data_IF_960867494964
#
_entry.id   IF_960867494964
#
_cell.length_a   1.000
_cell.length_b   1.000
_cell.length_c   1.000
_cell.angle_alpha   90.00
_cell.angle_beta   90.00
_cell.angle_gamma   90.00
#
_symmetry.space_group_name_H-M   'P 1'
#
loop_
_entity.id
_entity.type
_entity.pdbx_description
1 polymer ?
#
# COMPACT_ATOMS: atom_id res chain seq x y z
N UNK A 1 13.36 2.51 -38.94
CA UNK A 1 14.28 2.05 -38.54
C UNK A 1 12.88 1.07 -37.92
N UNK A 2 12.80 0.00 -37.92
CA UNK A 2 11.72 -1.07 -36.73
C UNK A 2 12.28 -0.95 -36.00
N UNK A 3 11.98 -0.63 -34.87
CA UNK A 3 12.40 -0.46 -33.67
C UNK A 3 12.15 -1.94 -32.80
N UNK A 4 13.50 -2.61 -32.60
CA UNK A 4 12.76 -3.86 -31.86
C UNK A 4 12.45 -4.10 -30.45
N UNK A 5 10.99 -4.93 -30.32
CA UNK A 5 10.78 -5.25 -29.33
C UNK A 5 10.61 -6.61 -29.09
N UNK A 6 10.77 -6.72 -27.55
CA UNK A 6 10.18 -8.10 -27.36
C UNK A 6 9.34 -8.19 -26.48
N UNK A 7 8.21 -9.21 -26.58
CA UNK A 7 7.20 -9.17 -25.89
C UNK A 7 6.94 -10.68 -24.88
N UNK A 8 6.67 -10.81 -23.32
CA UNK A 8 6.79 -11.95 -23.26
C UNK A 8 5.57 -12.04 -22.14
N UNK A 9 4.85 -13.04 -22.82
CA UNK A 9 3.30 -13.28 -22.17
C UNK A 9 4.01 -13.92 -20.46
N UNK A 10 3.80 -13.82 -19.39
CA UNK A 10 3.53 -14.33 -18.13
C UNK A 10 2.36 -15.29 -17.68
N UNK A 11 2.91 -16.50 -17.16
CA UNK A 11 2.06 -17.47 -16.86
C UNK A 11 1.85 -17.84 -15.34
N UNK A 12 0.70 -18.35 -14.99
CA UNK A 12 0.16 -18.45 -13.76
C UNK A 12 1.22 -18.77 -12.51
N UNK A 13 2.19 -19.73 -13.50
CA UNK A 13 3.18 -20.64 -12.73
C UNK A 13 4.59 -20.01 -12.39
N UNK A 14 4.54 -18.31 -13.06
CA UNK A 14 5.81 -17.80 -13.05
C UNK A 14 6.95 -17.98 -14.21
N UNK A 15 6.54 -19.22 -15.23
CA UNK A 15 7.07 -18.96 -16.20
C UNK A 15 7.04 -17.85 -17.12
N UNK A 16 7.63 -17.72 -18.04
CA UNK A 16 6.90 -16.88 -19.25
C UNK A 16 7.21 -17.16 -20.52
N UNK A 17 6.21 -17.12 -21.84
CA UNK A 17 6.79 -17.41 -23.11
C UNK A 17 7.05 -15.96 -23.63
N UNK A 18 8.04 -15.74 -24.96
CA UNK A 18 8.28 -15.41 -25.86
C UNK A 18 7.09 -15.14 -27.13
N UNK A 19 6.29 -14.11 -26.99
CA UNK A 19 5.41 -13.83 -27.99
C UNK A 19 6.26 -13.26 -29.35
N UNK A 20 6.23 -14.39 -30.35
CA UNK A 20 7.18 -14.34 -31.89
C UNK A 20 5.87 -13.38 -32.78
N UNK A 21 7.18 -12.54 -33.49
CA UNK A 21 6.33 -11.83 -34.29
C UNK A 21 5.80 -10.49 -34.06
N UNK A 22 5.77 -10.42 -33.15
CA UNK A 22 4.93 -8.79 -32.14
C UNK A 22 6.11 -7.33 -32.80
N UNK A 23 5.16 -6.54 -33.42
CA UNK A 23 5.55 -5.21 -33.84
C UNK A 23 5.07 -4.02 -32.97
N UNK A 24 5.47 -3.19 -33.04
CA UNK A 24 4.91 -2.07 -32.02
C UNK A 24 3.68 -2.06 -32.49
N UNK A 25 3.52 -2.12 -33.61
CA UNK A 25 2.23 -1.64 -34.39
C UNK A 25 1.11 -2.66 -34.35
N UNK A 26 1.40 -3.95 -33.85
CA UNK A 26 0.09 -5.10 -33.60
C UNK A 26 0.06 -5.15 -31.97
N UNK A 27 1.35 -4.47 -31.08
CA UNK A 27 1.06 -4.73 -29.78
C UNK A 27 -0.20 -4.41 -29.22
N UNK A 28 -0.80 -3.34 -29.42
CA UNK A 28 -2.09 -2.99 -28.78
C UNK A 28 -3.17 -4.68 -29.08
N UNK A 29 -3.00 -5.58 -29.83
CA UNK A 29 -3.83 -6.13 -30.19
C UNK A 29 -3.46 -7.43 -29.46
N UNK A 30 -2.91 -7.67 -29.14
CA UNK A 30 -2.26 -8.86 -27.88
C UNK A 30 -2.42 -8.18 -26.69
N UNK A 31 -2.75 -7.47 -26.15
CA UNK A 31 -3.00 -6.92 -25.25
C UNK A 31 -4.76 -7.51 -24.63
N UNK A 32 -4.45 -8.06 -23.39
CA UNK A 32 -5.71 -8.62 -22.74
C UNK A 32 -5.99 -8.38 -21.10
N UNK A 33 -6.40 -7.89 -20.68
CA UNK A 33 -7.66 -7.17 -19.56
C UNK A 33 -7.10 -8.31 -18.33
N UNK A 34 -6.98 -9.69 -18.67
CA UNK A 34 -6.92 -11.04 -18.02
C UNK A 34 -4.98 -11.29 -17.67
N UNK A 35 -4.18 -10.81 -18.50
CA UNK A 35 -2.95 -11.21 -18.38
C UNK A 35 -1.80 -10.30 -17.87
N UNK A 36 -0.99 -10.00 -18.23
CA UNK A 36 0.68 -9.20 -17.22
C UNK A 36 1.45 -10.11 -18.75
N UNK A 37 2.02 -8.88 -19.16
CA UNK A 37 3.08 -9.15 -20.42
C UNK A 37 3.91 -7.87 -19.60
N UNK A 38 4.92 -8.48 -20.03
CA UNK A 38 6.25 -7.55 -19.89
C UNK A 38 6.91 -7.68 -21.02
N UNK A 39 7.42 -6.28 -21.17
CA UNK A 39 7.54 -5.42 -22.79
C UNK A 39 9.09 -5.06 -22.75
N UNK A 40 9.99 -5.47 -23.52
CA UNK A 40 11.39 -5.01 -23.25
C UNK A 40 11.41 -4.20 -24.75
N UNK A 41 11.74 -3.03 -24.59
CA UNK A 41 12.59 -2.07 -25.80
C UNK A 41 14.19 -1.56 -25.02
N UNK A 42 14.87 -2.00 -25.86
CA UNK A 42 15.94 -2.25 -25.87
C UNK A 42 16.89 -1.03 -26.29
N UNK A 43 16.33 0.28 -27.23
CA UNK A 43 16.58 1.03 -27.69
C UNK A 43 16.42 1.89 -26.74
N UNK A 44 15.38 2.50 -25.71
CA UNK A 44 14.91 3.30 -24.82
C UNK A 44 15.09 2.65 -23.32
N UNK A 45 16.36 1.30 -23.26
CA UNK A 45 16.77 0.89 -21.96
C UNK A 45 15.75 0.98 -20.81
N UNK A 46 14.54 0.02 -21.59
CA UNK A 46 13.19 0.29 -20.91
C UNK A 46 12.58 -1.27 -20.84
N UNK A 47 11.72 -1.71 -19.81
CA UNK A 47 11.15 -3.05 -19.48
C UNK A 47 9.96 -2.55 -18.53
N UNK A 48 8.92 -2.60 -19.55
CA UNK A 48 7.77 -2.42 -19.06
C UNK A 48 7.10 -3.92 -18.48
N UNK A 49 6.74 -3.43 -17.52
CA UNK A 49 5.06 -4.72 -16.97
C UNK A 49 3.60 -4.18 -16.64
N UNK A 50 2.76 -4.28 -18.26
CA UNK A 50 2.20 -4.11 -18.44
C UNK A 50 0.71 -5.16 -17.47
N UNK A 51 0.11 -4.61 -16.59
CA UNK A 51 -0.88 -5.18 -16.26
C UNK A 51 -2.36 -5.25 -16.24
N UNK A 52 -3.48 -6.25 -16.92
CA UNK A 52 -4.22 -6.00 -17.24
C UNK A 52 -5.27 -5.72 -15.80
N UNK A 53 -6.42 -5.11 -15.96
CA UNK A 53 -7.49 -4.47 -15.31
C UNK A 53 -7.95 -5.86 -14.24
N UNK A 54 -8.35 -6.61 -14.73
CA UNK A 54 -8.62 -8.16 -14.33
C UNK A 54 -7.93 -9.36 -14.13
N UNK A 55 -6.35 -9.04 -13.92
CA UNK A 55 -5.98 -10.11 -14.13
C UNK A 55 -5.61 -10.36 -12.80
N UNK A 56 -5.20 -11.67 -12.09
CA UNK A 56 -5.29 -12.07 -10.78
C UNK A 56 -3.88 -11.93 -10.39
N UNK A 57 -4.24 -11.01 -9.10
CA UNK A 57 -3.10 -10.64 -7.97
C UNK A 57 -2.11 -11.51 -7.70
N UNK A 58 -1.87 -12.49 -7.85
CA UNK A 58 -0.86 -13.49 -7.82
C UNK A 58 -0.01 -13.36 -9.25
N UNK A 59 -0.71 -13.05 -10.39
CA UNK A 59 0.07 -12.68 -11.75
C UNK A 59 1.03 -11.54 -11.69
N UNK A 60 0.03 -10.68 -11.09
CA UNK A 60 0.75 -9.20 -10.86
C UNK A 60 2.10 -9.00 -9.95
N UNK A 61 2.06 -9.94 -8.85
CA UNK A 61 3.19 -9.75 -7.92
C UNK A 61 4.36 -10.63 -8.49
N UNK A 62 3.70 -12.10 -8.99
CA UNK A 62 5.00 -12.52 -9.92
C UNK A 62 5.72 -11.93 -10.57
N UNK A 63 4.78 -11.11 -11.74
CA UNK A 63 5.66 -10.47 -13.04
C UNK A 63 6.83 -9.43 -12.56
N UNK A 64 7.13 -8.84 -11.47
CA UNK A 64 8.15 -8.21 -11.00
C UNK A 64 9.45 -9.11 -10.69
N UNK A 65 9.01 -10.04 -10.33
CA UNK A 65 10.50 -11.11 -9.61
C UNK A 65 10.75 -11.54 -11.50
N UNK A 66 9.72 -12.14 -12.42
CA UNK A 66 10.09 -12.50 -13.82
C UNK A 66 11.22 -11.51 -13.99
N UNK A 67 10.52 -10.05 -14.46
CA UNK A 67 10.64 -8.67 -15.19
C UNK A 67 12.64 -8.67 -14.31
N UNK A 68 12.54 -8.82 -13.24
CA UNK A 68 13.74 -8.62 -12.94
C UNK A 68 15.36 -10.12 -12.69
N UNK A 69 14.42 -11.23 -13.28
CA UNK A 69 15.03 -12.06 -13.88
C UNK A 69 15.39 -12.34 -15.62
N UNK A 70 14.77 -11.44 -16.01
CA UNK A 70 14.78 -11.55 -17.72
C UNK A 70 15.80 -10.19 -17.51
N UNK A 71 15.82 -8.63 -16.74
CA UNK A 71 16.69 -7.99 -16.71
C UNK A 71 18.09 -8.79 -16.47
N UNK A 72 18.26 -9.38 -15.23
CA UNK A 72 19.75 -9.98 -15.35
C UNK A 72 20.22 -10.84 -16.00
N UNK A 73 19.35 -11.55 -17.39
CA UNK A 73 19.85 -12.43 -17.76
C UNK A 73 20.42 -11.53 -19.26
N UNK A 74 19.72 -10.65 -19.31
CA UNK A 74 20.26 -9.31 -20.28
C UNK A 74 21.80 -8.49 -20.07
N UNK A 75 21.43 -8.33 -18.63
CA UNK A 75 23.09 -7.83 -18.36
C UNK A 75 23.77 -8.87 -18.52
N UNK A 76 24.01 -10.42 -18.10
CA UNK A 76 24.90 -11.07 -18.29
C UNK A 76 25.08 -11.34 -20.05
N UNK A 77 24.01 -10.96 -20.86
CA UNK A 77 24.57 -11.79 -22.18
C UNK A 77 24.54 -10.14 -22.87
N UNK A 78 23.90 -8.72 -22.47
CA UNK A 78 24.47 -7.95 -23.66
C UNK A 78 25.09 -6.35 -22.43
N UNK A 79 25.33 -6.87 -21.43
CA UNK A 79 26.15 -5.95 -20.70
C UNK A 79 24.75 -4.80 -19.89
N UNK A 80 23.61 -4.54 -20.59
CA UNK A 80 23.22 -3.35 -20.14
C UNK A 80 21.75 -3.71 -19.36
N UNK A 81 21.21 -2.50 -18.15
CA UNK A 81 20.65 -2.24 -17.33
C UNK A 81 19.60 -1.61 -17.93
N UNK A 82 18.45 -2.35 -17.83
CA UNK A 82 17.19 -1.47 -18.24
C UNK A 82 16.27 -1.17 -17.02
N UNK A 83 15.90 0.48 -16.85
CA UNK A 83 14.76 0.76 -16.17
C UNK A 83 13.40 -0.26 -16.16
N UNK A 84 12.99 -0.71 -15.16
CA UNK A 84 11.72 -1.41 -15.10
C UNK A 84 10.64 -0.51 -14.89
N UNK A 85 9.73 -0.41 -15.47
CA UNK A 85 8.70 0.10 -14.92
C UNK A 85 7.13 -0.40 -15.16
N UNK A 86 6.42 -0.40 -14.20
CA UNK A 86 5.19 -0.82 -13.84
C UNK A 86 3.33 0.14 -14.42
N UNK A 87 2.80 -0.70 -14.95
CA UNK A 87 1.95 0.08 -15.75
C UNK A 87 0.21 -0.87 -15.45
N UNK A 88 -0.35 -0.19 -15.29
CA UNK A 88 -1.69 -0.68 -15.15
C UNK A 88 -2.60 -0.10 -15.75
N UNK A 89 -3.42 -1.31 -16.32
CA UNK A 89 -4.60 -0.76 -17.80
C UNK A 89 -5.44 0.26 -17.54
N UNK A 90 -5.04 1.27 -18.02
CA UNK A 90 -6.27 2.35 -17.57
C UNK A 90 -5.41 3.21 -16.76
N UNK A 91 -4.10 2.77 -16.93
CA UNK A 91 -3.47 4.10 -16.42
C UNK A 91 -2.14 4.17 -16.68
N UNK A 92 -1.84 4.20 -17.91
CA UNK A 92 -0.89 3.73 -19.25
C UNK A 92 0.45 5.59 -18.96
N UNK A 93 1.10 5.24 -18.67
CA UNK A 93 2.01 6.70 -18.98
C UNK A 93 1.69 7.01 -20.06
N UNK A 94 2.10 8.22 -20.61
CA UNK A 94 2.23 8.95 -22.16
C UNK A 94 3.07 8.70 -22.53
N UNK A 95 4.66 8.31 -22.00
CA UNK A 95 6.10 7.43 -22.43
C UNK A 95 5.69 6.51 -23.29
N UNK A 96 5.05 5.59 -22.09
CA UNK A 96 4.88 3.96 -22.68
C UNK A 96 3.62 4.21 -24.47
N UNK A 97 2.92 4.84 -24.32
CA UNK A 97 1.80 5.24 -25.56
C UNK A 97 2.81 5.36 -26.67
N UNK A 98 3.41 6.46 -26.22
CA UNK A 98 4.10 7.13 -27.63
C UNK A 98 5.15 6.37 -27.91
N UNK A 99 5.60 5.49 -26.44
CA UNK A 99 7.07 4.42 -27.03
C UNK A 99 6.82 3.37 -27.74
N UNK A 100 5.32 2.82 -27.72
CA UNK A 100 4.72 2.05 -28.49
C UNK A 100 4.07 1.95 -29.32
N UNK A 101 3.22 3.54 -29.35
CA UNK A 101 2.67 3.60 -30.74
C UNK A 101 1.37 4.07 -30.87
N UNK A 102 1.10 3.55 -29.47
CA UNK A 102 -0.58 2.97 -29.49
C UNK A 102 -1.53 3.97 -29.61
N UNK A 103 -2.63 3.68 -30.38
CA UNK A 103 -3.51 4.59 -31.44
C UNK A 103 -4.46 4.83 -30.57
N UNK A 104 -5.34 3.63 -29.91
CA UNK A 104 -6.62 3.47 -28.87
C UNK A 104 -6.29 3.82 -27.52
N UNK A 105 -5.19 3.63 -27.50
CA UNK A 105 -5.07 4.39 -25.58
C UNK A 105 -5.34 5.39 -25.41
N UNK A 106 -6.11 5.97 -24.97
CA UNK A 106 -6.15 7.66 -24.21
C UNK A 106 -4.89 8.61 -23.38
N UNK A 107 -4.97 9.31 -23.57
CA UNK A 107 -3.85 9.84 -22.78
C UNK A 107 -4.09 10.02 -21.17
N UNK A 108 -3.37 10.36 -20.47
CA UNK A 108 -3.48 10.88 -19.18
C UNK A 108 -4.72 12.24 -19.65
N UNK A 109 -3.94 13.08 -19.81
CA UNK A 109 -5.03 14.34 -20.08
C UNK A 109 -6.26 14.33 -21.01
N UNK A 110 -6.70 13.41 -21.59
CA UNK A 110 -7.67 13.46 -22.36
C UNK A 110 -8.76 12.31 -21.46
N UNK A 111 -8.05 11.15 -20.47
CA UNK A 111 -8.73 10.88 -19.37
C UNK A 111 -9.49 11.16 -18.38
N UNK A 112 -8.69 12.79 -17.94
CA UNK A 112 -9.38 13.77 -16.85
C UNK A 112 -9.97 14.86 -17.79
N UNK A 113 -9.92 14.98 -18.71
CA UNK A 113 -10.77 15.81 -19.51
C UNK A 113 -12.80 15.12 -19.41
N UNK A 114 -12.14 13.46 -19.54
CA UNK A 114 -13.47 13.03 -19.38
C UNK A 114 -14.00 12.87 -18.34
N UNK A 115 -13.14 12.80 -16.86
CA UNK A 115 -13.33 12.58 -16.01
C UNK A 115 -14.44 13.86 -15.09
N UNK A 116 -13.47 15.27 -15.84
CA UNK A 116 -14.07 16.24 -15.32
C UNK A 116 -15.83 16.30 -16.18
N UNK A 117 -16.00 16.04 -17.57
CA UNK A 117 -16.96 16.16 -18.20
C UNK A 117 -18.40 15.50 -17.41
N UNK A 118 -17.83 14.23 -17.02
CA UNK A 118 -18.53 13.55 -15.89
C UNK A 118 -18.99 13.75 -15.04
N UNK A 119 -18.03 14.33 -14.13
CA UNK A 119 -18.64 15.09 -12.84
C UNK A 119 -19.55 16.16 -12.80
N UNK A 120 -19.00 16.89 -14.32
CA UNK A 120 -19.80 18.53 -14.46
C UNK A 120 -21.20 17.65 -15.08
N UNK A 121 -21.26 16.42 -15.77
CA UNK A 121 -23.05 16.16 -16.24
C UNK A 121 -23.65 15.70 -14.91
N UNK A 122 -23.15 14.82 -14.20
CA UNK A 122 -23.69 14.42 -12.30
C UNK A 122 -24.16 16.02 -11.31
N UNK A 123 -23.38 17.20 -11.66
CA UNK A 123 -23.38 17.77 -11.26
C UNK A 123 -24.74 18.18 -11.30
N UNK A 124 -24.79 18.43 -12.60
CA UNK A 124 -26.01 19.21 -13.30
C UNK A 124 -27.33 18.17 -13.56
N UNK A 125 -26.99 16.84 -13.63
CA UNK A 125 -27.95 15.72 -12.77
C UNK A 125 -28.48 16.08 -11.68
N UNK A 126 -27.83 16.34 -10.31
CA UNK A 126 -28.14 16.27 -8.92
C UNK A 126 -28.90 17.69 -8.93
N UNK A 127 -28.12 19.04 -9.64
CA UNK A 127 -29.38 20.11 -9.44
C UNK A 127 -30.53 20.11 -10.56
N UNK A 128 -30.54 19.13 -11.40
CA UNK A 128 -32.11 19.16 -11.86
C UNK A 128 -33.14 18.40 -10.87
N UNK A 129 -32.55 17.27 -10.29
CA UNK A 129 -33.59 16.93 -9.21
C UNK A 129 -33.68 17.64 -7.95
N UNK A 130 -33.16 18.52 -7.39
CA UNK A 130 -33.17 19.44 -6.33
C UNK A 130 -34.33 20.57 -6.89
N UNK A 131 -34.70 20.76 -8.22
CA UNK A 131 -35.31 22.23 -9.05
C UNK A 131 -36.44 21.19 -9.24
N UNK A 132 -37.26 20.00 -8.83
CA UNK A 132 -38.46 20.09 -8.67
C UNK A 132 -38.91 19.69 -7.38
N UNK A 133 -39.93 20.77 -7.16
CA UNK A 133 -40.85 21.22 -6.35
C UNK A 133 -42.42 20.31 -6.55
N UNK A 134 -42.07 19.17 -5.91
CA UNK A 134 -43.58 18.81 -5.22
C UNK A 134 -43.82 17.58 -4.88
N UNK A 135 -43.15 17.56 -3.29
CA UNK A 135 -43.33 17.08 -2.30
C UNK A 135 -44.66 17.93 -1.51
N UNK A 136 -46.15 17.97 -2.35
CA UNK A 136 -47.28 17.81 -1.36
C UNK A 136 -46.82 17.76 -0.13
N UNK A 137 -46.70 18.37 0.81
CA UNK A 137 -46.60 18.46 2.46
C UNK A 137 -48.57 17.63 2.94
N UNK A 138 -48.26 16.67 2.60
CA UNK A 138 -49.15 15.65 3.56
C UNK A 138 -48.68 15.82 5.03
N UNK A 139 -49.43 16.38 5.61
CA UNK A 139 -49.49 16.37 7.43
C UNK A 139 -49.66 15.32 7.15
N UNK A 140 -48.45 14.28 8.55
CA UNK A 140 -48.79 13.33 8.55
C UNK A 140 -49.79 13.32 9.85
N UNK A 141 -51.03 13.36 9.27
CA UNK A 141 -51.70 12.62 10.45
C UNK A 141 -51.17 11.98 11.76
N UNK A 142 -50.93 12.34 13.12
CA UNK A 142 -50.77 11.56 14.25
C UNK A 142 -50.63 10.02 14.29
N UNK A 143 -51.71 9.75 14.19
CA UNK A 143 -52.43 8.28 14.24
C UNK A 143 -51.81 7.26 13.82
N UNK A 144 -51.21 7.48 12.41
CA UNK A 144 -50.95 6.02 12.00
C UNK A 144 -48.91 6.03 12.15
N UNK A 145 -48.04 7.00 12.81
CA UNK A 145 -46.20 7.15 13.18
C UNK A 145 -46.69 5.56 14.49
N UNK A 146 -47.85 5.06 14.84
CA UNK A 146 -48.02 3.82 15.67
C UNK A 146 -47.58 2.14 15.27
N UNK A 147 -48.11 2.60 13.92
CA UNK A 147 -47.76 1.21 13.28
C UNK A 147 -46.10 0.88 12.07
N UNK A 148 -46.13 2.23 11.70
CA UNK A 148 -44.59 1.91 10.89
C UNK A 148 -43.45 1.49 11.86
N UNK A 149 -43.64 2.03 12.89
CA UNK A 149 -42.69 1.42 13.87
C UNK A 149 -42.07 -0.19 14.19
N UNK A 150 -43.48 -0.87 14.32
CA UNK A 150 -43.55 -2.08 14.54
C UNK A 150 -43.04 -3.08 13.71
N UNK A 151 -43.36 -2.26 12.24
CA UNK A 151 -42.53 -3.45 11.18
C UNK A 151 -41.58 -3.36 11.07
N UNK A 152 -40.45 -2.26 11.00
CA UNK A 152 -39.31 -2.53 11.12
C UNK A 152 -38.40 -2.86 11.92
N UNK A 153 -38.50 -2.80 13.16
CA UNK A 153 -37.95 -3.78 14.10
C UNK A 153 -38.71 -5.06 14.09
N UNK A 154 -39.45 -5.34 13.57
CA UNK A 154 -39.59 -7.14 13.59
C UNK A 154 -39.04 -7.68 12.06
N UNK A 155 -38.94 -6.85 11.24
CA UNK A 155 -38.00 -6.96 10.30
C UNK A 155 -36.21 -7.50 10.23
N UNK A 156 -35.71 -6.53 11.05
CA UNK A 156 -34.70 -6.77 12.02
C UNK A 156 -34.06 -8.16 12.61
N UNK A 157 -35.18 -8.49 13.14
CA UNK A 157 -35.31 -9.70 13.81
C UNK A 157 -35.44 -11.28 12.91
N UNK A 158 -35.40 -11.00 12.02
CA UNK A 158 -35.71 -12.15 11.28
C UNK A 158 -34.79 -12.11 10.30
N UNK A 159 -33.87 -11.59 10.17
CA UNK A 159 -32.67 -11.28 9.02
C UNK A 159 -31.46 -12.14 9.74
N UNK A 160 -31.57 -11.96 11.16
CA UNK A 160 -30.42 -13.15 11.69
C UNK A 160 -30.56 -14.50 11.97
N UNK A 161 -31.30 -14.93 10.84
CA UNK A 161 -31.69 -16.86 10.75
C UNK A 161 -31.63 -17.75 9.63
N UNK A 162 -31.45 -16.70 8.63
CA UNK A 162 -31.11 -17.25 7.19
C UNK A 162 -30.04 -16.55 6.34
N UNK A 163 -29.02 -16.66 6.69
CA UNK A 163 -27.48 -16.62 5.98
C UNK A 163 -26.83 -18.27 7.00
N UNK A 164 -27.09 -19.39 6.81
CA UNK A 164 -26.01 -19.93 7.49
C UNK A 164 -24.60 -19.53 7.02
N UNK A 165 -23.61 -20.17 8.01
CA UNK A 165 -22.60 -19.83 8.10
C UNK A 165 -22.31 -20.12 6.72
N UNK A 166 -21.65 -19.35 6.19
CA UNK A 166 -20.47 -19.36 5.53
C UNK A 166 -19.11 -20.04 5.22
N UNK A 167 -19.24 -20.87 4.86
CA UNK A 167 -18.04 -21.83 5.30
C UNK A 167 -16.94 -21.21 4.29
N UNK A 168 -16.57 -19.90 4.73
CA UNK A 168 -14.68 -19.86 4.28
C UNK A 168 -14.04 -21.03 4.31
N UNK A 169 -13.42 -21.41 3.67
CA UNK A 169 -12.54 -22.69 3.26
C UNK A 169 -11.67 -21.67 3.29
N UNK A 170 -11.18 -20.28 3.87
CA UNK A 170 -10.42 -20.09 4.11
C UNK A 170 -9.34 -20.62 5.17
N UNK A 171 -8.57 -21.59 5.22
CA UNK A 171 -8.05 -21.34 6.40
C UNK A 171 -7.10 -19.88 6.71
N UNK A 172 -7.94 -19.33 7.49
CA UNK A 172 -7.21 -18.38 8.59
C UNK A 172 -6.55 -19.68 9.63
N UNK A 173 -4.92 -19.37 9.39
CA UNK A 173 -4.15 -19.48 10.40
C UNK A 173 -4.96 -19.24 11.62
N UNK A 174 -5.20 -19.04 12.90
CA UNK A 174 -5.38 -18.47 13.95
C UNK A 174 -4.48 -18.15 14.17
N UNK A 175 -3.85 -16.75 14.44
CA UNK A 175 -3.00 -16.29 15.13
C UNK A 175 -3.10 -16.35 16.10
N UNK A 176 -2.34 -17.42 17.00
CA UNK A 176 -2.43 -17.32 18.18
C UNK A 176 -1.72 -16.51 18.53
N UNK A 177 -2.53 -15.41 19.60
CA UNK A 177 -2.22 -14.27 19.48
C UNK A 177 -1.15 -14.56 20.62
N UNK A 178 0.03 -13.95 21.26
CA UNK A 178 0.74 -13.98 22.19
C UNK A 178 0.01 -13.46 23.33
N UNK A 179 0.07 -14.15 24.54
CA UNK A 179 -0.81 -14.33 25.63
C UNK A 179 0.14 -13.00 26.19
N UNK A 180 -0.58 -11.95 27.30
CA UNK A 180 -0.36 -10.86 28.02
C UNK A 180 1.16 -11.22 29.12
N UNK A 181 1.52 -12.15 28.95
CA UNK A 181 2.66 -12.34 30.00
C UNK A 181 3.90 -12.50 29.19
N UNK A 182 3.83 -13.25 27.63
CA UNK A 182 4.84 -13.24 26.49
C UNK A 182 4.86 -11.59 25.99
N UNK A 183 4.04 -10.82 25.77
CA UNK A 183 3.62 -9.74 25.28
C UNK A 183 4.44 -8.93 26.40
N UNK A 184 4.05 -9.09 27.84
CA UNK A 184 5.42 -8.06 28.64
C UNK A 184 6.75 -8.50 28.73
N UNK A 185 6.88 -9.77 28.72
CA UNK A 185 8.71 -10.06 28.45
C UNK A 185 9.18 -9.47 27.54
N UNK A 186 8.74 -9.79 26.14
CA UNK A 186 8.91 -8.80 24.68
C UNK A 186 9.49 -7.35 25.06
N UNK A 187 7.85 -6.87 25.45
CA UNK A 187 7.82 -5.27 25.55
C UNK A 187 9.42 -5.17 27.09
N UNK A 188 9.69 -5.93 28.16
CA UNK A 188 10.63 -5.34 29.11
C UNK A 188 11.92 -5.62 28.49
N UNK A 189 12.42 -6.93 27.35
CA UNK A 189 13.72 -7.03 26.34
C UNK A 189 13.55 -6.24 25.79
N UNK A 190 13.15 -5.64 24.52
CA UNK A 190 13.11 -4.28 23.85
C UNK A 190 13.36 -2.85 24.88
N UNK A 191 12.73 -2.64 26.23
CA UNK A 191 12.89 -1.35 26.62
C UNK A 191 14.37 -1.33 27.16
N UNK A 192 14.95 -2.64 27.79
CA UNK A 192 16.99 -2.99 28.14
C UNK A 192 17.44 -2.68 27.29
N UNK A 193 17.32 -2.88 25.99
CA UNK A 193 17.73 -2.10 24.65
C UNK A 193 18.66 -1.16 24.67
N UNK A 194 19.81 -1.24 24.46
CA UNK A 194 20.00 0.78 24.13
C UNK A 194 19.47 1.00 22.97
N UNK A 195 19.07 2.67 23.45
CA UNK A 195 18.51 3.50 22.39
C UNK A 195 19.74 4.18 21.13
N UNK A 196 19.83 3.59 20.02
CA UNK A 196 20.69 4.60 19.12
C UNK A 196 21.31 5.68 19.71
N UNK A 197 22.50 5.92 19.49
CA UNK A 197 23.01 7.37 19.60
C UNK A 197 22.37 8.45 18.91
N UNK A 198 21.61 9.71 18.97
CA UNK A 198 20.56 10.30 18.34
C UNK A 198 19.41 10.56 18.24
N UNK A 199 19.27 8.95 18.70
CA UNK A 199 17.44 8.47 18.51
C UNK A 199 16.60 8.85 19.45
N UNK A 200 15.62 8.73 20.01
CA UNK A 200 14.65 8.74 20.61
C UNK A 200 13.40 7.28 20.18
N UNK A 201 13.12 6.72 21.05
CA UNK A 201 12.57 5.43 21.12
C UNK A 201 10.51 5.93 20.93
N UNK A 202 10.00 6.03 20.06
CA UNK A 202 8.42 6.43 20.18
C UNK A 202 7.41 5.85 19.75
N UNK A 203 7.59 4.68 18.94
CA UNK A 203 6.61 3.30 18.81
C UNK A 203 7.47 2.55 19.13
N UNK A 204 6.16 1.27 19.69
CA UNK A 204 6.50 -0.08 19.52
C UNK A 204 5.39 -1.02 18.72
N UNK A 205 5.37 -1.75 18.35
CA UNK A 205 4.41 -2.16 17.41
C UNK A 205 4.34 -3.90 17.93
N UNK A 206 3.77 -4.41 18.99
CA UNK A 206 3.48 -5.82 19.62
C UNK A 206 2.26 -6.73 18.96
N UNK A 207 2.32 -7.65 18.32
CA UNK A 207 1.00 -8.50 17.86
C UNK A 207 -0.14 -7.33 17.43
N UNK A 208 0.33 -6.98 16.58
CA UNK A 208 -0.58 -5.92 15.95
C UNK A 208 -1.01 -4.67 17.16
N UNK A 209 -0.65 -4.90 18.06
CA UNK A 209 -1.06 -3.62 19.40
C UNK A 209 0.01 -2.47 18.98
N UNK A 210 -0.10 -1.22 19.20
CA UNK A 210 0.50 -0.36 18.80
C UNK A 210 1.14 0.38 20.41
N UNK A 211 2.45 0.55 21.26
CA UNK A 211 2.70 0.89 22.30
C UNK A 211 3.50 2.13 22.39
N UNK A 212 3.10 3.02 23.18
CA UNK A 212 3.41 4.45 23.01
C UNK A 212 3.88 4.67 24.83
N UNK A 213 4.97 5.98 24.36
CA UNK A 213 5.64 5.92 25.65
C UNK A 213 4.41 7.50 25.81
N UNK A 214 3.97 6.92 27.50
CA UNK A 214 3.01 7.94 28.12
C UNK A 214 3.89 8.88 29.23
N UNK A 215 4.11 10.43 28.94
CA UNK A 215 4.62 10.01 29.97
C UNK A 215 3.11 11.14 31.08
N UNK A 216 3.50 10.42 32.14
CA UNK A 216 2.14 10.48 33.42
C UNK A 216 3.05 10.97 34.43
N UNK A 217 2.55 12.23 34.94
CA UNK A 217 2.71 13.10 36.27
C UNK A 217 2.18 12.43 37.54
N UNK A 218 3.07 11.39 38.37
CA UNK A 218 2.87 11.52 39.49
C UNK A 218 3.27 12.51 40.55
N UNK A 219 2.99 12.47 41.56
CA UNK A 219 3.26 12.64 42.81
C UNK A 219 3.45 11.83 43.71
N UNK A 220 5.35 12.32 43.81
CA UNK A 220 6.24 11.41 44.88
C UNK A 220 6.74 12.15 46.03
N UNK A 221 6.49 12.21 46.95
CA UNK A 221 6.50 12.51 48.43
C UNK A 221 6.37 14.40 48.02
N UNK A 222 5.01 14.67 47.56
CA UNK A 222 4.81 16.10 47.70
C UNK A 222 5.41 16.50 46.40
N UNK A 223 6.18 16.09 45.73
CA UNK A 223 6.81 16.48 44.15
C UNK A 223 6.38 15.80 43.00
N UNK A 224 5.95 16.50 42.19
CA UNK A 224 5.42 16.46 40.76
C UNK A 224 6.46 15.28 40.15
N UNK A 225 6.63 14.47 40.04
CA UNK A 225 7.59 13.32 38.81
C UNK A 225 6.72 13.27 37.53
N UNK A 226 7.87 13.22 36.99
CA UNK A 226 6.94 12.43 35.15
C UNK A 226 7.86 11.09 35.04
N UNK A 227 7.18 10.33 35.18
CA UNK A 227 7.09 8.79 34.91
C UNK A 227 6.43 8.34 33.96
N UNK A 228 7.90 8.23 33.05
CA UNK A 228 7.58 7.53 31.67
C UNK A 228 7.47 5.96 31.49
N UNK A 229 5.97 5.82 31.07
CA UNK A 229 5.76 4.41 31.20
C UNK A 229 5.05 3.94 29.42
N UNK A 230 5.49 2.48 29.50
CA UNK A 230 4.84 2.14 28.04
C UNK A 230 3.64 1.37 28.10
N UNK A 231 2.63 2.10 27.41
CA UNK A 231 1.68 1.41 27.35
C UNK A 231 0.94 1.16 26.07
N UNK A 232 0.01 0.14 26.15
CA UNK A 232 -1.06 0.15 24.83
C UNK A 232 -1.55 1.45 24.51
N UNK A 233 -1.54 1.83 23.07
CA UNK A 233 -2.18 3.17 22.52
C UNK A 233 -3.80 2.56 22.85
N UNK A 234 -4.61 3.24 23.24
CA UNK A 234 -5.90 3.21 23.87
C UNK A 234 -7.10 3.93 23.04
N UNK A 235 -6.04 4.69 21.91
CA UNK A 235 -6.98 5.31 21.02
C UNK A 235 -7.57 4.61 19.64
N UNK A 236 -8.62 4.94 19.21
CA UNK A 236 -9.05 4.13 18.09
C UNK A 236 -8.15 4.35 16.85
N UNK A 237 -7.53 3.76 16.52
CA UNK A 237 -7.19 3.20 15.10
C UNK A 237 -7.99 3.59 13.80
N UNK A 238 -8.39 4.47 13.30
CA UNK A 238 -9.13 4.75 12.34
C UNK A 238 -8.99 3.87 10.96
N UNK A 239 -9.90 3.36 10.49
CA UNK A 239 -9.59 2.37 9.37
C UNK A 239 -8.88 3.60 8.47
N UNK A 240 -7.65 3.51 7.84
CA UNK A 240 -6.80 4.14 6.83
C UNK A 240 -5.30 4.07 7.27
N UNK A 241 -4.48 4.62 6.67
CA UNK A 241 -3.44 4.90 6.68
C UNK A 241 -2.69 5.93 7.90
N UNK A 242 -1.52 5.31 8.65
CA UNK A 242 -1.27 6.65 9.59
C UNK A 242 0.23 6.60 9.30
N UNK A 243 0.39 7.85 8.61
CA UNK A 243 1.98 8.12 8.47
C UNK A 243 2.42 7.94 9.60
N UNK A 244 3.63 7.56 10.69
CA UNK A 244 4.62 7.31 11.19
C UNK A 244 5.98 8.00 9.87
N UNK A 245 6.74 9.02 10.31
CA UNK A 245 8.26 9.10 9.57
C UNK A 245 9.17 8.40 10.43
N UNK A 246 9.54 7.36 10.27
CA UNK A 246 10.56 6.42 10.75
C UNK A 246 11.93 6.60 10.00
N UNK A 247 12.84 7.45 11.04
CA UNK A 247 14.01 7.77 10.40
C UNK A 247 15.10 6.48 10.74
N UNK A 248 14.57 5.81 11.45
CA UNK A 248 15.10 4.45 11.70
C UNK A 248 14.13 3.06 12.38
N UNK A 249 14.28 2.19 11.62
CA UNK A 249 13.54 0.78 12.55
C UNK A 249 14.69 -0.13 12.96
N UNK A 250 13.82 -0.79 13.92
CA UNK A 250 14.37 -1.69 14.10
C UNK A 250 13.42 -3.24 14.68
N UNK A 251 13.71 -4.22 14.09
CA UNK A 251 13.01 -5.54 14.23
C UNK A 251 13.54 -6.65 15.24
N UNK A 252 12.86 -6.99 16.39
CA UNK A 252 12.77 -8.26 16.84
C UNK A 252 12.74 -9.49 16.62
N UNK A 253 13.19 -10.37 16.13
CA UNK A 253 13.59 -11.21 15.49
C UNK A 253 13.75 -12.50 15.87
N UNK A 254 12.89 -13.69 16.73
CA UNK A 254 13.06 -14.77 17.37
C UNK A 254 12.44 -15.90 16.89
N UNK A 255 13.61 -17.03 16.44
CA UNK A 255 13.13 -18.38 16.14
C UNK A 255 12.29 -17.42 14.22
N UNK A 256 12.79 -17.27 13.94
CA UNK A 256 12.54 -16.65 12.41
C UNK A 256 11.66 -15.96 11.86
N UNK A 257 10.81 -15.23 13.40
CA UNK A 257 9.75 -14.59 13.22
C UNK A 257 9.67 -13.36 14.17
N UNK A 258 9.26 -12.34 13.09
CA UNK A 258 9.08 -11.00 13.64
C UNK A 258 8.19 -10.80 15.15
N UNK A 259 8.55 -10.60 16.21
CA UNK A 259 7.54 -10.64 17.35
C UNK A 259 7.25 -8.74 17.47
N UNK A 260 8.27 -8.21 17.41
CA UNK A 260 8.04 -6.44 17.61
C UNK A 260 8.80 -5.77 16.20
N UNK A 261 7.84 -4.64 16.28
CA UNK A 261 8.70 -3.32 15.66
C UNK A 261 9.05 -2.55 16.12
N UNK A 262 10.25 -1.61 16.34
CA UNK A 262 10.76 -0.74 17.35
C UNK A 262 11.21 0.29 16.09
N UNK A 263 10.12 1.50 16.15
CA UNK A 263 10.29 3.31 15.93
C UNK A 263 10.88 4.60 16.31
N UNK A 264 11.59 5.08 15.64
CA UNK A 264 13.19 5.83 16.16
C UNK A 264 12.96 7.10 16.18
N UNK A 265 12.20 7.86 16.35
CA UNK A 265 12.74 9.34 16.20
C UNK A 265 14.35 9.75 16.46
N UNK A 266 14.72 10.90 15.63
CA UNK A 266 15.69 11.79 15.95
C UNK A 266 15.54 12.67 17.34
N UNK A 267 16.65 12.71 17.93
CA UNK A 267 16.32 13.43 19.28
C UNK A 267 17.01 14.65 19.13
N UNK A 268 16.94 15.55 18.80
CA UNK A 268 17.31 17.12 18.97
C UNK A 268 18.45 17.28 19.64
N UNK A 269 19.02 16.75 20.92
CA UNK A 269 19.76 16.94 21.80
C UNK A 269 20.87 16.24 21.04
N UNK A 270 21.93 17.75 20.37
CA UNK A 270 23.09 17.50 20.40
C UNK A 270 23.52 19.10 21.43
N UNK A 271 24.00 18.77 22.48
CA UNK A 271 24.98 19.42 23.16
C UNK A 271 26.56 19.56 22.57
N UNK A 272 26.93 20.20 22.10
CA UNK A 272 28.11 20.61 21.74
C UNK A 272 29.61 19.41 22.21
N UNK A 273 29.94 19.01 20.56
CA UNK A 273 30.87 18.13 20.26
C UNK A 273 31.58 18.14 19.22
N UNK A 274 32.73 19.20 19.19
CA UNK A 274 33.73 19.77 18.13
C UNK A 274 33.52 19.06 16.82
N UNK A 275 33.55 19.47 15.73
CA UNK A 275 33.61 18.54 14.28
C UNK A 275 35.11 17.42 14.47
N UNK A 276 35.43 16.68 14.33
CA UNK A 276 36.43 16.20 13.98
C UNK A 276 36.34 16.29 12.72
N UNK A 277 37.61 16.95 12.47
CA UNK A 277 38.64 17.06 11.13
C UNK A 277 39.17 15.74 11.26
N UNK A 278 38.40 15.39 9.66
CA UNK A 278 38.95 14.23 8.79
C UNK A 278 39.48 14.60 8.08
N UNK A 279 40.73 14.93 8.00
CA UNK A 279 41.93 15.10 6.97
C UNK A 279 41.85 13.96 5.83
N UNK A 280 41.68 14.52 4.73
CA UNK A 280 41.95 13.79 3.16
C UNK A 280 43.21 13.88 3.18
N UNK A 281 44.01 12.69 3.73
CA UNK A 281 45.52 13.00 3.16
C UNK A 281 45.57 12.03 1.76
N UNK A 282 46.07 12.73 0.55
CA UNK A 282 46.09 12.09 -0.25
C UNK A 282 47.15 11.56 -0.32
N UNK A 283 47.62 10.68 -0.78
CA UNK A 283 48.35 9.37 -1.22
C UNK A 283 49.19 9.52 -2.83
N UNK A 284 49.71 10.55 -3.11
CA UNK A 284 50.28 10.38 -4.20
C UNK A 284 51.76 9.57 -3.70
N UNK A 285 52.03 8.18 -4.11
CA UNK A 285 53.23 7.99 -4.82
C UNK A 285 53.61 6.80 -5.63
N UNK A 286 53.88 6.57 -6.54
CA UNK A 286 55.05 5.40 -6.78
C UNK A 286 54.26 4.31 -7.90
#
# INVERSE_FOLDING_TARGET
>A
MVEEIEVFKLHETGEYSTVEGVTKEDIEEIFDEREVFIILIPDLRRLYIWKGKACPVQKKFISSRVAQKIQRDRVKNAGMQHKIVSIDQGDELDEFIKNLGLKHVKTQAEREAERKKKEEEEARRFEELMKKPDIVKEEPKEEEAIKASSYVTNLMKKAKTAFGPVVSTGQSRDRVGMSGKQKQEILDNMLKQEVPDGFSREHLILDGELYVNMKKKGKVFDKEVEIETWDAFDGALEDGFMDIDPRKLRFFIKEGKILAVEIFKISKETKDGKPGTGSIESAENA
#
